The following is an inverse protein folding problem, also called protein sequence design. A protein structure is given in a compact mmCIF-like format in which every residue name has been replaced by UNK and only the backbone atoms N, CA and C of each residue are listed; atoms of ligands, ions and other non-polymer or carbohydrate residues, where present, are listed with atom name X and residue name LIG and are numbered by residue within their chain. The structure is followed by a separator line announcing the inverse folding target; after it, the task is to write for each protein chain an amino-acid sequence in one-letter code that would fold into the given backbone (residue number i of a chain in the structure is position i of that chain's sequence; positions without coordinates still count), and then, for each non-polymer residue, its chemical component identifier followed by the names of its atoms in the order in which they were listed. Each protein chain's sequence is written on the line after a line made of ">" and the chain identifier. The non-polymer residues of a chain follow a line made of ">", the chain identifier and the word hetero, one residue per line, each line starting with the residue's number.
data_IF_456527990595
#
_entry.id   IF_456527990595
#
_cell.length_a   1.000
_cell.length_b   1.000
_cell.length_c   1.000
_cell.angle_alpha   90.00
_cell.angle_beta   90.00
_cell.angle_gamma   90.00
#
_symmetry.space_group_name_H-M   'P 1'
#
loop_
_entity.id
_entity.type
_entity.pdbx_description
1 polymer ?
#
# COMPACT_ATOMS: atom_id res chain seq x y z
N UNK A 1 -25.51 13.92 -5.40
CA UNK A 1 -24.72 13.14 -5.06
C UNK A 1 -24.49 11.56 -5.77
N UNK A 2 -23.27 11.69 -6.64
CA UNK A 2 -23.38 11.00 -7.58
C UNK A 2 -22.11 9.52 -6.99
N UNK A 3 -22.57 8.79 -6.51
CA UNK A 3 -21.66 7.52 -5.82
C UNK A 3 -21.18 7.11 -7.49
N UNK A 4 -19.88 7.66 -7.83
CA UNK A 4 -18.92 7.09 -8.38
C UNK A 4 -18.26 5.81 -7.97
N UNK A 5 -19.12 4.84 -8.56
CA UNK A 5 -18.61 3.50 -8.88
C UNK A 5 -17.27 3.13 -9.19
N UNK A 6 -16.50 2.95 -8.09
CA UNK A 6 -15.10 2.73 -8.63
C UNK A 6 -14.92 1.80 -9.50
N UNK A 7 -13.99 1.31 -10.31
CA UNK A 7 -13.82 0.28 -11.55
C UNK A 7 -13.25 -0.68 -10.77
N UNK A 8 -13.39 -1.99 -10.88
CA UNK A 8 -12.68 -2.95 -10.64
C UNK A 8 -11.39 -2.82 -11.11
N UNK A 9 -11.05 -2.45 -12.17
CA UNK A 9 -9.97 -2.49 -13.19
C UNK A 9 -9.31 -1.45 -12.74
N UNK A 10 -9.70 -0.25 -11.77
CA UNK A 10 -8.91 0.79 -11.22
C UNK A 10 -8.70 0.12 -9.84
N UNK A 11 -9.49 -0.74 -8.78
CA UNK A 11 -9.16 -1.71 -7.76
C UNK A 11 -7.85 -2.56 -7.71
N UNK A 12 -8.33 -3.20 -9.34
CA UNK A 12 -6.73 -4.28 -9.08
C UNK A 12 -5.41 -3.62 -9.39
N UNK A 13 -5.28 -2.49 -10.20
CA UNK A 13 -4.50 -1.89 -10.48
C UNK A 13 -3.89 -0.60 -8.55
N UNK A 14 -4.84 -0.50 -7.78
CA UNK A 14 -4.75 -0.02 -6.82
C UNK A 14 -4.31 -0.98 -5.87
N UNK A 15 -4.31 -2.61 -6.07
CA UNK A 15 -4.31 -3.42 -5.53
C UNK A 15 -2.66 -3.89 -5.75
N UNK A 16 -2.08 -3.77 -6.88
CA UNK A 16 -0.69 -3.96 -7.29
C UNK A 16 0.45 -3.06 -7.05
N UNK A 17 -0.09 -1.37 -7.22
CA UNK A 17 0.71 -0.01 -6.48
C UNK A 17 0.39 -0.08 -4.90
N UNK A 18 -0.41 -0.82 -4.22
CA UNK A 18 -0.04 -0.70 -2.58
C UNK A 18 1.34 -2.16 -2.64
N UNK A 19 0.71 -3.57 -3.20
CA UNK A 19 1.92 -4.39 -2.86
C UNK A 19 3.15 -3.73 -3.31
N UNK A 20 3.50 -3.11 -4.59
CA UNK A 20 4.85 -2.26 -4.84
C UNK A 20 5.05 -1.48 -3.90
N UNK A 21 4.33 -0.57 -3.49
CA UNK A 21 4.41 0.86 -2.38
C UNK A 21 4.72 -0.24 -0.93
N UNK A 22 4.24 -1.09 -0.27
CA UNK A 22 4.38 -1.84 0.63
C UNK A 22 5.81 -2.67 0.51
N UNK A 23 6.10 -3.46 -0.69
CA UNK A 23 7.50 -3.90 -0.81
C UNK A 23 8.41 -2.87 -1.04
N UNK A 24 8.77 -1.82 -1.26
CA UNK A 24 9.62 -0.79 -1.42
C UNK A 24 9.64 0.20 -0.31
N UNK A 25 8.27 0.27 0.90
CA UNK A 25 9.08 1.00 2.81
C UNK A 25 9.22 -0.37 2.91
N UNK A 26 9.07 -1.73 3.04
CA UNK A 26 9.32 -2.70 4.19
C UNK A 26 11.16 -2.84 3.81
N UNK A 27 11.78 -3.16 4.74
CA UNK A 27 13.35 -2.65 4.94
C UNK A 27 13.71 -1.17 4.85
N UNK A 28 13.27 -0.39 4.87
CA UNK A 28 13.74 1.11 4.37
C UNK A 28 14.50 1.72 5.64
N UNK A 29 14.07 1.28 6.93
CA UNK A 29 14.97 1.82 8.14
C UNK A 29 15.77 0.52 7.99
N UNK A 30 16.18 -0.62 7.95
CA UNK A 30 16.99 -1.74 8.18
C UNK A 30 18.09 -1.08 7.56
N UNK A 31 17.78 -0.95 6.09
CA UNK A 31 18.81 -0.15 4.91
C UNK A 31 19.46 0.49 5.27
N UNK A 32 18.83 1.96 5.62
CA UNK A 32 18.76 3.03 6.04
C UNK A 32 20.21 2.80 7.49
N UNK A 33 20.49 1.97 8.27
CA UNK A 33 20.68 1.70 9.45
C UNK A 33 21.86 0.51 9.01
N UNK A 34 22.06 -0.10 7.72
CA UNK A 34 23.01 -0.34 7.23
C UNK A 34 23.88 -0.01 6.55
N UNK A 35 23.46 0.89 5.93
CA UNK A 35 24.33 2.04 4.71
C UNK A 35 24.77 3.10 5.91
N UNK A 36 24.46 3.66 7.31
CA UNK A 36 24.79 4.28 8.08
C UNK A 36 26.58 4.01 8.78
N UNK A 37 25.98 2.21 9.16
CA UNK A 37 26.96 1.75 9.65
C UNK A 37 28.26 1.64 8.89
N UNK A 38 28.06 0.73 7.04
CA UNK A 38 28.76 0.85 6.49
C UNK A 38 29.46 2.23 5.82
N UNK A 39 29.06 3.47 6.12
CA UNK A 39 29.94 5.09 5.65
C UNK A 39 30.94 5.24 6.96
N UNK A 40 30.18 4.80 8.48
CA UNK A 40 31.23 4.44 9.42
C UNK A 40 32.64 3.53 9.01
N UNK A 41 31.79 3.10 8.64
CA UNK A 41 33.48 2.01 8.67
C UNK A 41 34.44 2.31 7.52
N UNK A 42 33.98 3.07 6.39
CA UNK A 42 34.54 3.39 5.30
C UNK A 42 35.10 4.68 5.51
N UNK A 43 34.65 5.65 6.28
CA UNK A 43 35.15 7.03 6.89
C UNK A 43 36.62 6.79 7.53
N UNK A 44 37.31 7.50 6.55
CA UNK A 44 38.69 7.43 7.64
C UNK A 44 39.36 8.15 8.41
N UNK A 45 38.35 9.32 8.86
CA UNK A 45 38.49 10.71 9.39
C UNK A 45 37.61 10.67 10.58
N UNK A 46 37.64 10.95 11.37
CA UNK A 46 37.12 10.45 12.69
C UNK A 46 36.00 11.86 12.65
N UNK A 47 35.94 13.08 12.14
CA UNK A 47 35.13 14.10 12.18
C UNK A 47 33.60 13.73 10.99
N UNK A 48 34.49 13.10 10.13
CA UNK A 48 33.44 12.87 8.90
C UNK A 48 32.72 11.57 9.51
N UNK A 49 32.78 10.54 10.43
CA UNK A 49 32.63 9.54 11.47
C UNK A 49 31.35 10.60 12.13
N UNK A 50 31.83 10.95 13.07
CA UNK A 50 30.93 12.05 14.25
C UNK A 50 29.63 12.50 13.25
N UNK A 51 30.03 12.41 11.81
CA UNK A 51 29.08 13.65 11.15
C UNK A 51 27.76 12.47 10.55
N UNK A 52 28.03 11.11 10.34
CA UNK A 52 27.43 10.55 9.90
C UNK A 52 26.58 9.60 10.92
N UNK A 53 27.09 9.45 12.17
CA UNK A 53 26.95 9.50 13.67
C UNK A 53 25.68 10.27 13.63
N UNK A 54 26.05 11.39 13.95
CA UNK A 54 24.92 12.57 13.95
C UNK A 54 23.83 12.25 13.57
N UNK A 55 24.09 12.31 12.01
CA UNK A 55 23.12 12.28 10.79
C UNK A 55 22.10 11.24 11.37
N UNK A 56 22.14 9.79 11.34
CA UNK A 56 21.88 8.85 11.66
C UNK A 56 20.61 9.42 13.07
N UNK A 57 21.74 9.59 14.42
CA UNK A 57 20.50 9.76 15.54
C UNK A 57 19.65 10.76 14.98
N UNK A 58 19.87 12.02 14.13
CA UNK A 58 18.60 12.85 13.75
C UNK A 58 17.60 12.30 13.43
N UNK A 59 17.99 11.73 12.06
CA UNK A 59 16.71 10.86 11.19
C UNK A 59 16.19 9.45 10.88
N UNK A 60 16.69 9.07 12.01
CA UNK A 60 16.81 6.97 12.36
C UNK A 60 15.61 6.67 12.50
N UNK A 61 14.62 7.89 13.43
CA UNK A 61 13.14 7.93 13.66
C UNK A 61 12.33 8.06 12.52
N UNK A 62 12.67 9.16 11.75
CA UNK A 62 11.71 10.09 10.85
C UNK A 62 11.63 8.71 9.64
N UNK A 63 13.25 7.90 9.40
CA UNK A 63 12.94 7.16 8.67
C UNK A 63 12.11 5.63 8.97
N UNK A 64 11.77 5.55 10.26
CA UNK A 64 11.01 4.28 11.10
C UNK A 64 9.53 4.78 10.75
N UNK A 65 9.19 6.52 11.57
CA UNK A 65 7.69 6.72 11.04
C UNK A 65 7.63 6.34 9.37
N UNK A 66 8.32 7.27 8.31
CA UNK A 66 8.21 7.23 6.70
C UNK A 66 7.97 5.59 6.55
N UNK A 67 8.94 4.89 6.94
CA UNK A 67 8.30 3.04 6.44
C UNK A 67 6.94 2.75 7.13
N UNK A 68 6.77 3.52 8.34
CA UNK A 68 5.07 2.34 8.89
C UNK A 68 4.21 3.54 8.15
N UNK A 69 4.31 5.06 8.06
CA UNK A 69 3.05 5.26 7.12
C UNK A 69 3.04 4.90 6.10
N UNK A 70 4.20 4.77 5.14
CA UNK A 70 4.23 4.08 4.03
C UNK A 70 3.35 2.32 3.71
N UNK A 71 3.73 2.13 4.65
CA UNK A 71 3.09 0.35 5.10
C UNK A 71 1.14 0.90 5.10
N UNK A 72 1.27 1.87 5.97
CA UNK A 72 -0.09 2.00 6.36
C UNK A 72 -0.75 2.55 5.11
N UNK A 73 -0.14 3.20 4.42
CA UNK A 73 -0.92 3.44 3.02
C UNK A 73 -1.06 2.92 2.11
N UNK A 74 0.11 1.82 1.55
CA UNK A 74 -0.42 0.50 1.20
C UNK A 74 -1.63 -0.45 1.87
N UNK A 75 -1.42 -0.69 3.15
CA UNK A 75 -2.80 -1.40 3.44
C UNK A 75 -4.14 -0.72 3.24
N UNK A 76 -3.80 0.64 3.26
CA UNK A 76 -5.33 1.16 3.45
C UNK A 76 -5.53 1.32 1.90
N UNK A 77 -4.91 1.22 0.30
CA UNK A 77 -5.28 1.42 -0.65
C UNK A 77 -5.66 -0.25 -0.90
N UNK A 78 -4.71 -0.80 -0.52
CA UNK A 78 -5.63 -2.75 -0.47
C UNK A 78 -6.88 -2.73 -0.18
N UNK A 79 -6.87 -2.05 1.06
CA UNK A 79 -8.54 -2.41 1.73
C UNK A 79 -9.35 -1.82 1.21
N UNK A 80 -9.16 -0.22 0.47
CA UNK A 80 -10.26 0.40 -0.57
C UNK A 80 -10.28 -0.73 -1.78
N UNK A 81 -9.06 -1.04 -2.04
CA UNK A 81 -9.66 -2.23 -3.74
C UNK A 81 -10.07 -3.53 -3.37
N UNK A 82 -10.16 -3.67 -2.22
CA UNK A 82 -10.84 -5.35 -1.71
C UNK A 82 -12.41 -4.79 -1.34
N UNK A 83 -12.66 -3.52 -0.44
CA UNK A 83 -14.01 -3.19 -0.66
C UNK A 83 -14.84 -2.82 -1.65
N UNK A 84 -14.00 -2.37 -2.81
CA UNK A 84 -14.47 -2.34 -4.24
C UNK A 84 -14.88 -3.46 -4.68
N UNK A 85 -14.31 -3.87 -5.01
CA UNK A 85 -14.31 -6.11 -5.51
C UNK A 85 -15.33 -6.65 -4.97
N UNK A 86 -15.63 -6.34 -3.36
CA UNK A 86 -16.63 -6.97 -2.84
C UNK A 86 -17.91 -6.37 -3.11
N UNK A 87 -17.71 -5.22 -3.09
CA UNK A 87 -19.57 -4.43 -3.72
C UNK A 87 -19.76 -4.54 -4.80
N UNK A 88 -18.93 -4.66 -6.22
CA UNK A 88 -19.08 -4.96 -7.45
C UNK A 88 -19.62 -6.64 -7.56
N UNK A 89 -19.08 -7.50 -6.60
CA UNK A 89 -19.16 -8.54 -6.47
C UNK A 89 -20.70 -8.64 -5.78
N UNK A 90 -20.91 -8.15 -4.74
CA UNK A 90 -22.16 -8.57 -4.29
C UNK A 90 -23.26 -7.91 -5.25
N UNK A 91 -22.93 -6.40 -5.79
CA UNK A 91 -23.60 -5.91 -6.83
C UNK A 91 -24.07 -7.08 -8.22
N UNK A 92 -23.34 -7.47 -8.86
CA UNK A 92 -23.64 -8.58 -9.85
C UNK A 92 -24.52 -9.65 -9.36
N UNK A 93 -24.31 -10.04 -8.05
CA UNK A 93 -25.12 -11.21 -7.44
C UNK A 93 -26.72 -10.69 -7.09
N UNK A 94 -26.90 -9.35 -6.69
CA UNK A 94 -27.91 -8.73 -7.14
C UNK A 94 -28.73 -8.81 -8.04
N UNK A 95 -28.08 -8.64 -9.45
CA UNK A 95 -28.27 -8.38 -10.63
C UNK A 95 -28.42 -9.51 -11.32
N UNK A 96 -28.19 -10.40 -10.92
CA UNK A 96 -28.56 -12.12 -11.46
C UNK A 96 -30.07 -12.22 -10.87
N UNK A 97 -29.97 -12.13 -9.41
CA UNK A 97 -31.35 -12.89 -8.76
C UNK A 97 -32.48 -11.95 -9.12
N UNK A 98 -32.64 -10.84 -9.88
CA UNK A 98 -33.75 -10.48 -10.54
C UNK A 98 -34.40 -11.16 -11.48
N UNK A 99 -33.28 -11.43 -12.94
CA UNK A 99 -33.74 -11.51 -13.87
C UNK A 99 -33.31 -13.12 -14.13
N UNK A 100 -33.86 -14.06 -13.24
CA UNK A 100 -33.38 -15.66 -12.71
C UNK A 100 -34.96 -15.82 -12.82
N UNK A 101 -35.86 -14.49 -11.43
CA UNK A 101 -36.65 -14.90 -11.27
C UNK A 101 -38.36 -14.58 -12.63
N UNK A 102 -37.96 -14.11 -13.38
CA UNK A 102 -38.68 -13.55 -14.37
C UNK A 102 -38.70 -14.18 -15.50
N UNK A 103 -38.30 -15.82 -15.44
CA UNK A 103 -38.07 -16.43 -16.67
C UNK A 103 -39.42 -17.11 -16.19
N UNK A 104 -39.71 -17.22 -15.63
CA UNK A 104 -41.06 -17.88 -15.34
C UNK A 104 -42.37 -16.81 -15.43
N UNK A 105 -42.59 -15.44 -15.82
CA UNK A 105 -43.62 -14.87 -16.26
C UNK A 105 -43.93 -14.78 -17.94
N UNK A 106 -43.63 -15.27 -18.77
CA UNK A 106 -44.17 -14.95 -19.82
C UNK A 106 -43.99 -16.52 -20.84
N UNK A 107 -44.59 -17.77 -20.41
CA UNK A 107 -44.97 -18.63 -21.56
C UNK A 107 -46.31 -19.34 -21.10
N UNK A 108 -47.61 -18.06 -21.83
CA UNK A 108 -48.78 -18.46 -22.35
C UNK A 108 -48.54 -18.63 -23.72
#
# INVERSE_FOLDING_TARGET
>A
MTEAGANPIEAMEGGEYAETLASAMAGLADMFDLLMENTESAAGHEDVIAGFRKYKEDYAQDLIDVQEHGLSLANNIQAGAGSVAQNDLESAEELRSPWESHRDINFD
#
